data_IF_830573320468
#
_entry.id   IF_830573320468
#
_cell.length_a   1.000
_cell.length_b   1.000
_cell.length_c   1.000
_cell.angle_alpha   90.00
_cell.angle_beta   90.00
_cell.angle_gamma   90.00
#
_symmetry.space_group_name_H-M   'P 1'
#
loop_
_entity.id
_entity.type
_entity.pdbx_description
1 polymer ?
#
# COMPACT_ATOMS: atom_id res chain seq x y z
N UNK A 1 -17.84 -8.91 20.45
CA UNK A 1 -17.01 -7.85 21.02
C UNK A 1 -15.73 -8.66 21.85
N UNK A 2 -14.33 -7.64 20.91
CA UNK A 2 -12.95 -7.73 21.46
C UNK A 2 -12.93 -7.71 23.24
N UNK A 3 -12.60 -8.57 23.65
CA UNK A 3 -12.08 -8.46 24.86
C UNK A 3 -10.40 -8.03 25.20
N UNK A 4 -10.38 -7.62 26.73
CA UNK A 4 -9.05 -7.05 26.76
C UNK A 4 -7.61 -7.59 25.87
N UNK A 5 -7.89 -8.91 26.78
CA UNK A 5 -6.24 -9.83 25.66
C UNK A 5 -6.95 -9.20 24.18
N UNK A 6 -7.64 -9.31 23.59
CA UNK A 6 -7.89 -9.34 22.08
C UNK A 6 -7.10 -7.94 21.92
N UNK A 7 -7.64 -6.69 22.38
CA UNK A 7 -6.84 -5.31 22.63
C UNK A 7 -5.83 -5.00 22.35
N UNK A 8 -4.86 -5.53 23.85
CA UNK A 8 -3.87 -5.38 24.02
C UNK A 8 -2.84 -6.05 22.77
N UNK A 9 -3.51 -7.66 22.38
CA UNK A 9 -2.48 -8.37 21.72
C UNK A 9 -2.76 -7.52 20.11
N UNK A 10 -4.19 -6.33 19.81
CA UNK A 10 -3.80 -5.72 18.65
C UNK A 10 -2.83 -4.59 18.65
N UNK A 11 -2.88 -3.81 19.98
CA UNK A 11 -1.79 -2.96 20.00
C UNK A 11 -0.52 -3.50 20.02
N UNK A 12 -0.09 -4.66 20.53
CA UNK A 12 1.18 -4.98 20.52
C UNK A 12 1.62 -5.45 18.89
N UNK A 13 0.38 -6.03 17.93
CA UNK A 13 0.50 -6.38 16.74
C UNK A 13 0.74 -4.99 16.02
N UNK A 14 0.10 -3.96 16.31
CA UNK A 14 0.25 -3.00 15.11
C UNK A 14 1.70 -1.97 15.65
N UNK A 15 2.08 -1.83 16.70
CA UNK A 15 3.67 -1.16 17.43
C UNK A 15 4.12 -2.27 16.27
N UNK A 16 4.31 -3.48 16.55
CA UNK A 16 5.55 -4.43 15.44
C UNK A 16 5.35 -4.21 13.94
N UNK A 17 3.79 -3.95 13.51
CA UNK A 17 3.94 -3.47 12.16
C UNK A 17 4.44 -2.11 11.74
N UNK A 18 4.16 -1.18 12.24
CA UNK A 18 4.63 0.08 12.35
C UNK A 18 5.82 0.40 11.89
N UNK A 19 7.00 -0.37 13.14
CA UNK A 19 8.02 -0.73 13.34
C UNK A 19 8.97 -1.25 12.20
N UNK A 20 8.12 -2.19 11.48
CA UNK A 20 8.51 -3.27 10.20
C UNK A 20 8.11 -2.37 9.05
N UNK A 21 6.83 -1.79 8.88
CA UNK A 21 7.01 -1.32 8.20
C UNK A 21 7.43 0.38 7.74
N UNK A 22 8.08 1.19 8.60
CA UNK A 22 8.23 2.01 8.28
C UNK A 22 10.09 1.58 7.91
N UNK A 23 10.77 0.60 8.53
CA UNK A 23 11.96 0.28 7.92
C UNK A 23 12.31 -0.43 6.68
N UNK A 24 10.40 -1.09 6.28
CA UNK A 24 10.72 -1.58 4.49
C UNK A 24 10.89 0.16 3.74
N UNK A 25 9.96 0.84 4.18
CA UNK A 25 9.69 2.19 3.17
C UNK A 25 11.27 3.36 3.04
N UNK A 26 12.10 2.73 3.77
CA UNK A 26 13.68 2.79 3.46
C UNK A 26 14.10 2.63 2.08
N UNK A 27 13.14 1.53 1.74
CA UNK A 27 14.27 0.60 0.25
C UNK A 27 13.16 0.52 -0.27
N UNK A 28 11.90 0.93 -0.38
CA UNK A 28 10.64 0.02 -0.88
C UNK A 28 9.28 1.53 -1.55
N UNK A 29 9.64 2.73 -0.54
CA UNK A 29 8.99 3.82 -0.86
C UNK A 29 8.19 4.31 -2.40
N UNK A 30 9.22 4.13 -3.41
CA UNK A 30 9.06 4.45 -4.80
C UNK A 30 9.28 2.74 -5.83
N UNK A 31 8.85 2.05 -4.55
CA UNK A 31 8.15 0.77 -5.79
C UNK A 31 6.63 -0.05 -5.50
N UNK A 32 5.92 -0.29 -6.22
CA UNK A 32 4.34 -1.75 -5.71
C UNK A 32 4.95 -2.36 -5.72
N UNK A 33 5.06 -3.36 -4.58
CA UNK A 33 5.70 -4.38 -4.21
C UNK A 33 4.82 -5.76 -4.67
N UNK A 34 4.94 -6.81 -5.00
CA UNK A 34 3.97 -7.62 -5.55
C UNK A 34 4.57 -8.98 -4.99
N UNK A 35 6.20 -9.05 -4.90
CA UNK A 35 6.92 -10.35 -4.48
C UNK A 35 8.51 -10.18 -3.19
N UNK A 36 8.51 -10.78 -2.62
CA UNK A 36 9.73 -10.41 -2.05
C UNK A 36 10.90 -11.77 -2.35
N UNK A 37 12.39 -11.09 -2.60
CA UNK A 37 13.35 -12.36 -3.04
C UNK A 37 14.49 -11.89 -2.11
N UNK A 38 15.23 -12.59 -1.26
CA UNK A 38 16.72 -12.34 -0.34
C UNK A 38 15.99 -10.91 0.16
N UNK A 39 14.97 -10.75 0.90
CA UNK A 39 14.25 -9.52 1.92
C UNK A 39 13.80 -8.00 0.82
N UNK A 40 14.50 -8.01 -0.08
CA UNK A 40 13.94 -6.97 -1.06
C UNK A 40 12.65 -7.47 -2.29
N UNK A 41 12.41 -6.26 -2.17
CA UNK A 41 11.24 -6.10 -3.03
C UNK A 41 11.37 -6.07 -4.48
N UNK A 42 10.49 -6.60 -5.63
CA UNK A 42 10.18 -6.51 -7.04
C UNK A 42 9.14 -4.72 -7.09
N UNK A 43 9.24 -4.55 -8.10
CA UNK A 43 8.80 -3.33 -8.33
C UNK A 43 7.80 -3.51 -9.84
N UNK A 44 6.29 -3.47 -9.29
CA UNK A 44 5.20 -3.73 -10.09
C UNK A 44 5.53 -2.82 -11.51
N UNK A 45 6.05 -1.50 -10.80
CA UNK A 45 5.62 -0.41 -11.80
C UNK A 45 6.54 -0.43 -13.39
N UNK A 46 7.81 -1.26 -12.98
CA UNK A 46 8.71 -1.88 -14.01
C UNK A 46 7.88 -2.87 -14.70
N UNK A 47 7.30 -3.81 -14.17
CA UNK A 47 7.26 -5.80 -14.31
C UNK A 47 5.64 -5.52 -14.98
N UNK A 48 4.64 -4.79 -14.17
CA UNK A 48 3.07 -4.93 -14.62
C UNK A 48 2.78 -4.02 -13.74
N UNK A 49 2.68 -2.61 -14.22
CA UNK A 49 1.91 -1.50 -13.47
C UNK A 49 -0.47 -1.84 -13.85
N UNK A 50 -0.22 -2.83 -14.71
CA UNK A 50 -1.61 -3.30 -14.58
C UNK A 50 -1.98 -4.39 -13.60
N UNK A 51 -1.68 -4.83 -13.25
CA UNK A 51 -1.85 -6.02 -12.20
C UNK A 51 -2.70 -5.38 -11.19
N UNK A 52 -4.02 -6.33 -10.86
CA UNK A 52 -4.96 -5.98 -9.97
C UNK A 52 -4.33 -5.68 -8.42
N UNK A 53 -3.58 -6.50 -8.20
CA UNK A 53 -2.98 -6.66 -7.21
C UNK A 53 -2.26 -4.60 -6.63
N UNK A 54 -1.61 -4.48 -7.42
CA UNK A 54 -1.33 -3.14 -7.43
C UNK A 54 -1.79 -2.09 -6.56
N UNK A 55 -3.15 -2.09 -6.09
CA UNK A 55 -3.79 -0.60 -5.31
C UNK A 55 -3.42 -1.30 -3.58
N UNK A 56 -3.05 -2.87 -3.62
CA UNK A 56 -3.19 -2.83 -1.94
C UNK A 56 -2.14 -2.61 -1.68
N UNK A 57 -0.59 -1.90 -1.70
CA UNK A 57 0.69 -1.26 -1.36
C UNK A 57 0.26 0.21 -1.26
N UNK A 58 -0.51 1.04 -1.60
CA UNK A 58 -1.12 2.38 -1.24
C UNK A 58 -2.10 2.28 -0.55
N UNK A 59 -3.09 1.08 -0.55
CA UNK A 59 -4.36 1.16 0.66
C UNK A 59 -3.71 0.63 1.75
N UNK A 60 -2.94 -0.06 2.07
CA UNK A 60 -1.78 -0.33 3.05
C UNK A 60 -1.30 1.15 3.56
N UNK A 61 -0.47 1.65 2.57
CA UNK A 61 0.11 2.79 3.25
C UNK A 61 -1.10 3.93 3.69
N UNK A 62 -2.00 4.78 2.87
CA UNK A 62 -3.19 4.62 3.68
C UNK A 62 -3.53 4.59 5.01
N UNK A 63 -4.12 3.30 5.15
CA UNK A 63 -4.33 2.45 6.11
C UNK A 63 -3.69 3.26 7.54
N UNK A 64 -1.91 2.66 7.61
CA UNK A 64 -0.44 3.34 8.59
C UNK A 64 -1.33 4.71 8.63
N UNK A 65 -1.21 5.26 7.61
CA UNK A 65 -1.64 6.99 7.35
C UNK A 65 -2.40 7.38 8.47
N UNK A 66 -3.34 6.71 8.23
CA UNK A 66 -5.31 7.18 9.01
C UNK A 66 -4.59 6.93 10.51
N UNK A 67 -4.13 5.97 10.90
CA UNK A 67 -3.67 5.97 12.31
C UNK A 67 -2.33 6.00 12.83
N UNK A 68 -1.10 6.45 12.24
CA UNK A 68 -0.06 6.59 12.56
C UNK A 68 -0.07 8.58 12.02
N UNK A 69 -0.74 8.87 11.33
CA UNK A 69 -0.17 10.54 10.47
C UNK A 69 1.26 10.59 10.08
N UNK A 70 1.69 9.02 10.42
CA UNK A 70 2.96 9.60 9.53
C UNK A 70 3.75 10.00 7.98
N UNK A 71 4.57 11.32 8.36
CA UNK A 71 4.45 11.31 6.46
C UNK A 71 4.79 10.47 5.46
N UNK A 72 5.87 9.05 5.69
CA UNK A 72 6.68 8.40 5.43
C UNK A 72 5.43 7.71 4.69
N UNK A 73 4.19 7.26 5.04
CA UNK A 73 3.63 6.26 4.92
C UNK A 73 2.33 7.06 3.75
N UNK A 74 2.59 8.82 4.25
CA UNK A 74 1.85 9.55 3.21
C UNK A 74 2.03 9.01 1.68
N UNK A 75 3.62 9.86 1.94
CA UNK A 75 4.79 10.20 0.78
C UNK A 75 3.94 8.73 -0.26
N UNK A 76 4.40 7.36 0.47
CA UNK A 76 4.37 6.45 -0.48
C UNK A 76 3.21 5.85 -1.27
N UNK A 77 2.09 6.07 -0.22
CA UNK A 77 0.98 6.20 -0.71
C UNK A 77 0.96 6.62 -2.38
N UNK A 78 0.87 7.89 -2.24
CA UNK A 78 0.68 9.18 -3.12
C UNK A 78 1.74 9.00 -4.36
N UNK A 79 3.10 8.80 -4.09
CA UNK A 79 3.73 8.14 -5.11
C UNK A 79 3.01 7.14 -6.06
N UNK A 80 2.58 5.89 -5.25
CA UNK A 80 1.96 4.68 -5.59
C UNK A 80 1.36 5.38 -6.73
N UNK A 81 0.02 5.85 -5.85
CA UNK A 81 -0.88 6.51 -7.10
C UNK A 81 -1.01 7.28 -8.45
N UNK A 82 -0.02 7.88 -7.89
CA UNK A 82 1.00 8.87 -9.33
C UNK A 82 1.07 7.89 -10.61
N UNK A 83 2.16 6.46 -10.03
CA UNK A 83 2.43 5.38 -11.03
C UNK A 83 1.22 4.75 -11.64
N UNK A 84 0.03 4.45 -10.51
CA UNK A 84 -1.38 3.81 -11.11
C UNK A 84 -1.77 4.83 -11.84
N UNK A 85 -2.37 6.11 -12.21
CA UNK A 85 -2.82 6.89 -12.82
C UNK A 85 -2.27 7.14 -14.52
N UNK A 86 -0.93 6.50 -14.69
CA UNK A 86 -0.26 6.08 -16.20
C UNK A 86 -1.17 5.09 -16.64
N UNK A 87 -1.43 4.17 -15.54
CA UNK A 87 -2.25 2.87 -16.50
C UNK A 87 -3.28 2.73 -16.51
N UNK A 88 -4.29 4.17 -15.82
CA UNK A 88 -5.74 4.34 -16.15
C UNK A 88 -5.70 5.38 -17.24
N UNK A 89 -4.40 6.00 -17.81
CA UNK A 89 -4.36 6.92 -18.60
C UNK A 89 -4.41 6.27 -20.31
N UNK A 90 -3.61 5.29 -19.85
CA UNK A 90 -3.45 4.48 -21.18
C UNK A 90 -4.17 3.56 -21.43
N UNK A 91 -5.21 3.28 -20.64
CA UNK A 91 -6.34 2.08 -20.94
C UNK A 91 -5.92 0.69 -21.19
N UNK A 92 -5.20 0.31 -21.37
CA UNK A 92 -4.46 -0.96 -21.96
C UNK A 92 -3.94 -1.95 -20.62
N UNK A 93 -4.18 -2.99 -20.72
CA UNK A 93 -4.10 -4.22 -19.89
C UNK A 93 -4.68 -4.32 -18.59
N UNK A 94 -5.85 -3.39 -18.73
CA UNK A 94 -7.02 -3.65 -17.34
C UNK A 94 -8.06 -4.38 -17.79
N UNK A 95 -8.03 -5.35 -16.77
CA UNK A 95 -9.44 -6.41 -16.45
C UNK A 95 -10.53 -5.96 -15.64
N UNK A 96 -11.21 -6.84 -15.45
CA UNK A 96 -12.62 -7.05 -14.83
C UNK A 96 -12.31 -6.23 -13.43
N UNK A 97 -11.19 -6.76 -12.96
CA UNK A 97 -10.37 -6.52 -11.46
C UNK A 97 -9.56 -5.15 -11.05
N UNK A 98 -10.31 -4.20 -12.07
CA UNK A 98 -9.46 -2.77 -12.14
C UNK A 98 -10.26 -2.14 -10.63
N UNK A 99 -11.24 -2.11 -10.12
CA UNK A 99 -11.93 -1.73 -8.99
C UNK A 99 -10.85 -2.04 -7.76
N UNK A 100 -9.86 -3.26 -7.87
CA UNK A 100 -9.32 -2.92 -6.61
C UNK A 100 -8.05 -2.54 -7.10
N UNK A 101 -7.76 -2.06 -8.01
CA UNK A 101 -6.43 -1.10 -8.02
C UNK A 101 -6.82 0.35 -7.08
N UNK A 102 -7.86 0.91 -7.63
CA UNK A 102 -7.99 2.56 -7.77
C UNK A 102 -9.06 2.36 -6.03
N UNK A 103 -9.77 1.55 -5.72
CA UNK A 103 -10.21 1.58 -4.49
C UNK A 103 -9.91 1.15 -3.35
N UNK A 104 -8.98 0.55 -3.25
CA UNK A 104 -7.77 0.41 -1.99
C UNK A 104 -7.12 1.63 -2.19
N UNK A 105 -6.49 2.24 -3.17
CA UNK A 105 -5.27 3.43 -3.45
C UNK A 105 -6.76 4.79 -2.90
N UNK A 106 -6.75 5.28 -4.55
CA UNK A 106 -7.30 6.54 -4.37
C UNK A 106 -8.18 6.96 -3.30
N UNK A 107 -9.73 5.57 -3.68
CA UNK A 107 -10.65 5.56 -2.60
C UNK A 107 -10.75 5.36 -1.54
N UNK A 108 -9.52 5.26 -1.05
CA UNK A 108 -9.03 5.48 0.32
C UNK A 108 -8.53 6.65 0.86
N UNK A 109 -7.53 7.24 -0.26
CA UNK A 109 -7.23 8.98 -0.08
C UNK A 109 -8.35 9.25 -0.14
N UNK A 110 -9.14 9.59 -0.91
CA UNK A 110 -10.58 10.08 -0.96
C UNK A 110 -11.19 10.24 0.47
N UNK A 111 -11.26 9.09 1.06
CA UNK A 111 -12.20 8.53 2.47
C UNK A 111 -11.52 9.37 3.57
N UNK A 112 -10.30 10.05 3.53
CA UNK A 112 -9.67 10.37 4.67
C UNK A 112 -9.20 11.74 4.73
#
# INVERSE_FOLDING_TARGET
MLTEKDRKWAEEMWEKLDHKLSQVLVRSREKIPFWSHDGMHDDMTKSNINCWTNGFWPGLMWLMYSAEKKECYKAAAEWSEAQLDRALLNHVGLSHDVGFIWRLASGFDYAL
#
